data_IF_122417270705
#
_entry.id   IF_122417270705
#
_cell.length_a   1.000
_cell.length_b   1.000
_cell.length_c   1.000
_cell.angle_alpha   90.00
_cell.angle_beta   90.00
_cell.angle_gamma   90.00
#
_symmetry.space_group_name_H-M   'P 1'
#
loop_
_entity.id
_entity.type
_entity.pdbx_description
1 polymer ?
#
# COMPACT_ATOMS: atom_id res chain seq x y z
N UNK A 1 4.86 2.13 -23.72
CA UNK A 1 5.15 1.83 -22.19
C UNK A 1 3.93 2.43 -21.47
N UNK A 2 3.39 0.89 -21.37
CA UNK A 2 1.61 1.33 -20.17
C UNK A 2 2.31 1.75 -18.85
N UNK A 3 0.91 2.78 -18.50
CA UNK A 3 0.96 3.71 -16.84
C UNK A 3 1.69 2.19 -16.01
N UNK A 4 2.21 3.08 -14.99
CA UNK A 4 2.37 2.11 -13.81
C UNK A 4 1.69 3.14 -12.35
N UNK A 5 0.84 1.96 -12.20
CA UNK A 5 0.18 2.14 -10.91
C UNK A 5 0.58 1.66 -9.46
N UNK A 6 0.74 3.02 -8.48
CA UNK A 6 0.69 2.24 -7.26
C UNK A 6 -0.60 2.30 -6.37
N UNK A 7 -0.92 0.88 -6.08
CA UNK A 7 -2.12 0.45 -4.93
C UNK A 7 -1.71 0.05 -3.81
N UNK A 8 -1.03 1.06 -2.43
CA UNK A 8 -0.77 0.62 -1.27
C UNK A 8 -2.03 0.20 -0.69
N UNK A 9 -2.02 -1.05 -0.17
CA UNK A 9 -3.28 -1.72 0.68
C UNK A 9 -2.74 -2.54 1.86
N UNK A 10 -3.70 -2.08 2.91
CA UNK A 10 -3.54 -2.72 4.01
C UNK A 10 -4.73 -3.90 4.13
N UNK A 11 -5.07 -4.46 5.43
CA UNK A 11 -6.00 -5.94 5.55
C UNK A 11 -7.97 -5.10 5.34
N UNK A 12 -7.95 -3.81 4.99
CA UNK A 12 -9.06 -2.97 5.48
C UNK A 12 -9.67 -3.41 3.56
N UNK A 13 -11.22 -3.70 3.67
CA UNK A 13 -11.54 -3.48 2.89
C UNK A 13 -11.77 -2.16 1.46
N UNK A 14 -11.69 -1.08 2.09
CA UNK A 14 -11.36 -0.26 1.34
C UNK A 14 -10.53 0.14 0.26
N UNK A 15 -9.20 -0.97 1.32
CA UNK A 15 -7.60 -1.03 0.50
C UNK A 15 -8.49 -2.15 -0.64
N UNK A 16 -8.75 -3.22 -0.83
CA UNK A 16 -9.29 -3.79 -1.76
C UNK A 16 -10.40 -3.16 -2.82
N UNK A 17 -11.04 -2.56 -2.31
CA UNK A 17 -11.64 -1.43 -3.39
C UNK A 17 -10.69 -0.47 -4.05
N UNK A 18 -9.89 -0.15 -3.85
CA UNK A 18 -8.91 0.73 -4.30
C UNK A 18 -8.58 -0.44 -5.44
N UNK A 19 -8.32 -1.13 -5.26
CA UNK A 19 -6.92 -2.66 -5.89
C UNK A 19 -8.05 -3.00 -7.08
N UNK A 20 -9.82 -3.03 -6.61
CA UNK A 20 -10.46 -3.58 -8.12
C UNK A 20 -10.61 -2.14 -8.89
N UNK A 21 -11.21 -1.15 -8.27
CA UNK A 21 -10.72 -0.05 -8.98
C UNK A 21 -9.98 0.06 -10.20
N UNK A 22 -8.54 -0.16 -9.35
CA UNK A 22 -7.58 0.32 -9.88
C UNK A 22 -7.79 -0.77 -11.80
N UNK A 23 -7.97 -1.93 -11.03
CA UNK A 23 -7.74 -3.15 -11.76
C UNK A 23 -8.97 -2.66 -12.95
N UNK A 24 -9.61 -2.40 -13.04
CA UNK A 24 -11.54 -1.87 -14.14
C UNK A 24 -10.66 -0.63 -14.82
N UNK A 25 -10.52 0.35 -14.35
CA UNK A 25 -10.05 1.45 -14.62
C UNK A 25 -9.06 1.72 -15.67
N UNK A 26 -7.78 0.86 -15.20
CA UNK A 26 -6.83 0.99 -15.74
C UNK A 26 -6.18 -0.28 -16.69
N UNK A 27 -6.91 -0.92 -17.58
CA UNK A 27 -6.26 -2.50 -17.56
C UNK A 27 -5.28 -2.56 -18.53
N UNK A 28 -4.78 -1.66 -19.39
CA UNK A 28 -3.25 -1.51 -19.49
C UNK A 28 -2.14 -1.37 -18.75
N UNK A 29 -2.41 -1.12 -17.35
CA UNK A 29 -1.67 -0.25 -16.58
C UNK A 29 -0.68 -1.54 -15.93
N UNK A 30 0.05 -1.71 -15.63
CA UNK A 30 1.32 -2.42 -14.69
C UNK A 30 0.88 -2.17 -13.27
N UNK A 31 0.23 -2.87 -12.37
CA UNK A 31 -0.39 -2.66 -10.88
C UNK A 31 0.75 -3.14 -10.62
N UNK A 32 1.37 -2.29 -9.51
CA UNK A 32 1.84 -2.67 -7.87
C UNK A 32 1.04 -2.23 -6.65
N UNK A 33 1.00 -3.53 -6.34
CA UNK A 33 0.57 -3.52 -4.44
C UNK A 33 1.76 -2.98 -3.67
N UNK A 34 1.28 -2.71 -2.86
CA UNK A 34 2.19 -1.58 -1.57
C UNK A 34 1.53 -2.21 -0.50
N UNK A 35 2.16 -3.06 0.55
CA UNK A 35 2.01 -3.46 1.87
C UNK A 35 2.98 -2.89 2.77
N UNK A 36 2.67 -2.10 4.03
CA UNK A 36 3.71 -1.24 4.61
C UNK A 36 4.09 -1.90 6.28
N UNK A 37 4.60 -2.96 6.21
CA UNK A 37 4.66 -3.36 7.46
C UNK A 37 5.46 -2.13 8.37
N UNK A 38 4.33 -1.89 9.65
CA UNK A 38 5.37 -0.75 10.60
C UNK A 38 5.93 -1.76 11.84
N UNK A 39 7.08 -0.89 12.22
CA UNK A 39 8.18 -1.20 12.95
C UNK A 39 8.03 -0.03 13.92
N UNK A 40 8.14 -0.90 15.32
CA UNK A 40 8.79 -0.32 16.00
C UNK A 40 9.41 0.76 15.98
N UNK A 41 9.30 2.04 16.65
CA UNK A 41 10.69 3.55 16.48
C UNK A 41 12.21 2.90 16.92
N UNK A 42 13.27 2.40 16.16
CA UNK A 42 14.47 1.48 16.62
C UNK A 42 15.28 2.50 16.78
N UNK A 43 15.69 2.95 18.04
CA UNK A 43 16.93 3.74 18.59
C UNK A 43 17.93 2.59 18.39
N UNK A 44 18.28 1.71 17.27
CA UNK A 44 19.56 1.32 17.60
C UNK A 44 20.68 1.43 17.19
N UNK A 45 21.84 1.35 17.04
CA UNK A 45 23.07 1.41 16.42
C UNK A 45 23.10 0.35 15.32
N UNK A 46 24.30 0.99 14.24
CA UNK A 46 24.66 0.26 12.78
C UNK A 46 24.44 -1.55 13.00
N UNK A 47 25.47 -1.77 13.55
CA UNK A 47 25.63 -3.54 14.11
C UNK A 47 24.13 -4.21 14.25
N UNK A 48 23.84 -3.67 15.45
CA UNK A 48 22.34 -4.10 15.44
C UNK A 48 21.37 -4.05 14.36
N UNK A 49 21.46 -3.02 13.77
CA UNK A 49 20.42 -2.60 12.78
C UNK A 49 20.19 -3.71 11.68
N UNK A 50 21.65 -4.33 11.22
CA UNK A 50 22.03 -4.75 10.02
C UNK A 50 21.34 -6.39 10.60
N UNK A 51 21.79 -7.00 11.70
CA UNK A 51 21.19 -8.11 12.52
C UNK A 51 19.61 -8.50 12.74
N UNK A 52 19.06 -7.69 13.08
CA UNK A 52 17.73 -7.35 13.08
C UNK A 52 17.31 -6.74 11.81
N UNK A 53 18.16 -6.73 10.31
CA UNK A 53 17.20 -6.18 9.24
C UNK A 53 16.77 -7.36 8.62
N UNK A 54 17.74 -8.68 8.39
CA UNK A 54 17.14 -9.82 8.10
C UNK A 54 16.19 -10.60 8.49
N UNK A 55 15.97 -10.62 9.92
CA UNK A 55 15.01 -11.18 11.16
C UNK A 55 13.59 -10.42 10.80
N UNK A 56 13.52 -8.58 10.50
CA UNK A 56 12.78 -7.72 9.83
C UNK A 56 12.43 -8.09 9.05
N UNK A 57 12.89 -8.47 7.46
CA UNK A 57 12.72 -8.69 6.56
C UNK A 57 11.97 -9.64 6.41
N UNK A 58 12.23 -11.03 6.81
CA UNK A 58 11.38 -12.23 6.85
C UNK A 58 10.03 -11.72 7.82
N UNK A 59 10.09 -11.39 8.62
CA UNK A 59 8.74 -11.24 9.72
C UNK A 59 7.67 -10.23 8.88
N UNK A 60 8.45 -9.23 8.11
CA UNK A 60 7.48 -8.52 7.05
C UNK A 60 7.30 -8.75 6.44
N UNK A 61 7.69 -10.18 5.39
CA UNK A 61 7.38 -10.74 4.72
C UNK A 61 6.51 -11.35 4.55
N UNK A 62 5.94 -12.32 5.91
CA UNK A 62 5.51 -13.30 6.80
C UNK A 62 3.83 -12.34 7.16
N UNK A 63 4.02 -11.16 7.61
CA UNK A 63 2.93 -10.30 8.61
C UNK A 63 2.46 -9.44 6.29
N UNK A 64 3.06 -9.47 5.46
CA UNK A 64 2.29 -9.10 4.16
C UNK A 64 1.66 -10.21 3.45
N UNK A 65 1.85 -11.83 3.44
CA UNK A 65 1.27 -12.65 2.95
C UNK A 65 0.01 -12.50 2.99
N UNK A 66 -0.87 -12.26 4.03
CA UNK A 66 -2.73 -12.37 3.87
C UNK A 66 -3.23 -11.41 3.10
N UNK A 67 -2.09 -10.03 3.45
CA UNK A 67 -2.43 -8.81 2.40
C UNK A 67 -2.14 -9.21 0.98
N UNK A 68 -1.22 -9.65 0.54
CA UNK A 68 -0.51 -10.23 -0.82
C UNK A 68 -2.09 -11.52 -1.95
N UNK A 69 -1.83 -12.29 -0.43
CA UNK A 69 -2.75 -13.06 -1.17
C UNK A 69 -4.21 -12.78 -1.85
N UNK A 70 -5.23 -11.72 -0.46
CA UNK A 70 -6.11 -11.33 -1.19
C UNK A 70 -5.87 -10.24 -2.60
N UNK A 71 -4.96 -9.38 -2.49
CA UNK A 71 -4.37 -8.97 -3.42
C UNK A 71 -4.30 -9.62 -5.04
N UNK A 72 -3.62 -10.83 -4.86
CA UNK A 72 -3.57 -11.46 -6.09
C UNK A 72 -5.08 -12.39 -6.34
N UNK A 73 -6.11 -12.73 -5.02
CA UNK A 73 -7.55 -13.46 -5.61
C UNK A 73 -7.84 -12.07 -6.11
N UNK A 74 -8.12 -11.47 -5.95
CA UNK A 74 -8.23 -9.82 -6.40
C UNK A 74 -8.58 -9.70 -7.85
N UNK A 75 -7.25 -9.65 -8.02
CA UNK A 75 -6.48 -9.58 -9.65
C UNK A 75 -6.51 -10.85 -9.96
N UNK A 76 -7.11 -12.19 -10.11
CA UNK A 76 -6.88 -13.48 -10.66
C UNK A 76 -8.72 -13.28 -10.26
N UNK A 77 -9.38 -12.75 -9.96
CA UNK A 77 -11.09 -13.48 -10.46
C UNK A 77 -10.87 -12.35 -11.32
N UNK A 78 -10.29 -11.38 -11.87
CA UNK A 78 -10.35 -10.22 -12.84
C UNK A 78 -9.47 -10.57 -14.26
N UNK A 79 -8.58 -11.77 -13.82
CA UNK A 79 -7.79 -12.50 -15.23
C UNK A 79 -6.74 -11.60 -14.94
N UNK A 80 -5.90 -10.85 -14.10
CA UNK A 80 -5.07 -9.80 -14.36
C UNK A 80 -3.35 -10.37 -13.40
N UNK A 81 -2.78 -9.81 -14.00
CA UNK A 81 -1.52 -9.92 -13.11
C UNK A 81 -1.02 -8.54 -12.23
N UNK A 82 -0.38 -8.86 -11.19
CA UNK A 82 0.15 -7.54 -10.42
C UNK A 82 1.33 -7.67 -9.85
N UNK A 83 2.24 -6.63 -9.38
CA UNK A 83 3.27 -6.85 -8.50
C UNK A 83 2.86 -6.60 -7.42
N UNK A 84 3.70 -7.18 -6.03
CA UNK A 84 3.60 -6.53 -5.09
C UNK A 84 5.21 -6.26 -4.26
N UNK A 85 4.92 -5.28 -3.19
CA UNK A 85 5.75 -4.67 -2.86
C UNK A 85 5.96 -5.00 -1.56
N UNK A 86 6.59 -5.01 -0.84
CA UNK A 86 7.09 -4.88 1.15
C UNK A 86 7.46 -3.29 1.01
N UNK A 87 6.91 -2.77 1.71
CA UNK A 87 7.44 -1.36 2.36
C UNK A 87 7.89 -1.56 3.94
N UNK A 88 8.68 -0.72 4.80
CA UNK A 88 8.95 -1.41 6.20
C UNK A 88 9.20 0.57 6.73
N UNK A 89 8.39 0.50 7.78
CA UNK A 89 8.16 1.70 8.72
C UNK A 89 7.20 2.48 8.52
N UNK A 90 6.73 3.61 7.97
CA UNK A 90 5.81 4.71 8.21
C UNK A 90 5.37 4.56 6.93
N UNK A 91 3.65 3.93 6.93
CA UNK A 91 2.85 4.16 5.15
C UNK A 91 3.07 5.12 4.38
N UNK A 92 2.68 6.25 5.12
CA UNK A 92 2.94 7.43 3.81
C UNK A 92 4.29 8.29 3.49
N UNK A 93 5.36 7.39 4.01
CA UNK A 93 6.66 7.71 3.70
C UNK A 93 6.65 6.94 2.90
N UNK A 94 6.94 5.43 2.78
CA UNK A 94 6.82 4.58 1.84
C UNK A 94 6.50 4.95 0.32
N UNK A 95 5.18 5.25 0.48
CA UNK A 95 3.98 5.68 -0.17
C UNK A 95 4.88 6.84 -0.95
N UNK A 96 5.20 8.46 -0.41
CA UNK A 96 5.92 8.74 -1.02
C UNK A 96 6.88 9.01 -1.77
N UNK A 97 7.88 8.09 -0.81
CA UNK A 97 9.42 7.89 -1.62
C UNK A 97 9.24 7.24 -2.86
N UNK A 98 8.04 6.83 -3.24
CA UNK A 98 8.02 5.56 -4.08
C UNK A 98 7.23 6.18 -5.36
N UNK A 99 6.08 6.73 -4.93
CA UNK A 99 5.57 8.11 -6.12
C UNK A 99 5.91 8.39 -7.16
N UNK A 100 7.30 8.94 -6.98
CA UNK A 100 7.69 9.18 -8.63
C UNK A 100 8.34 8.78 -9.75
N UNK A 101 8.35 7.06 -9.04
CA UNK A 101 8.65 6.16 -9.86
C UNK A 101 7.63 5.64 -10.80
N UNK A 102 6.08 6.11 -10.80
CA UNK A 102 4.88 5.74 -10.90
C UNK A 102 3.90 6.74 -11.59
N UNK A 103 3.07 6.70 -12.41
CA UNK A 103 1.89 7.79 -13.27
C UNK A 103 0.63 7.97 -12.00
N UNK A 104 0.17 7.08 -10.94
CA UNK A 104 -0.57 7.50 -10.46
C UNK A 104 -0.63 6.31 -8.90
N UNK A 105 -1.26 7.02 -8.20
CA UNK A 105 -1.27 6.27 -6.82
C UNK A 105 -2.92 5.95 -6.24
N UNK A 106 -3.52 4.91 -6.18
CA UNK A 106 -4.98 4.62 -6.03
C UNK A 106 -4.74 3.76 -4.38
N UNK A 107 -6.00 4.24 -3.97
CA UNK A 107 -5.83 4.88 -2.25
C UNK A 107 -7.05 4.59 -2.28
N UNK A 108 -7.52 3.46 -1.15
CA UNK A 108 -8.67 3.56 -0.30
C UNK A 108 -8.94 4.81 0.63
N UNK A 109 -10.08 4.79 0.62
CA UNK A 109 -10.22 6.27 1.59
C UNK A 109 -10.61 5.89 2.75
N UNK A 110 -10.31 4.67 3.50
CA UNK A 110 -9.63 4.67 4.94
C UNK A 110 -9.02 3.38 4.85
N UNK A 111 -8.00 2.98 6.06
CA UNK A 111 -7.81 1.82 6.26
C UNK A 111 -8.50 1.02 7.29
N UNK A 112 -7.19 0.11 7.65
CA UNK A 112 -7.79 -1.06 9.36
C UNK A 112 -8.19 -0.53 10.27
N UNK A 113 -7.52 0.53 10.60
CA UNK A 113 -7.54 1.40 12.15
C UNK A 113 -8.97 1.86 12.23
N UNK A 114 -9.57 2.16 11.04
CA UNK A 114 -10.82 2.61 10.77
C UNK A 114 -11.91 2.26 11.67
N UNK A 115 -11.42 1.39 11.83
CA UNK A 115 -13.02 0.16 12.60
C UNK A 115 -13.72 0.61 13.60
N UNK A 116 -13.02 1.35 14.52
CA UNK A 116 -12.88 1.55 16.04
C UNK A 116 -13.49 3.25 16.25
N UNK A 117 -13.52 3.91 14.97
CA UNK A 117 -14.10 5.24 15.17
C UNK A 117 -15.52 5.61 14.51
N UNK A 118 -16.56 6.33 14.96
CA UNK A 118 -17.96 6.24 14.72
C UNK A 118 -18.05 7.21 13.52
N UNK A 119 -18.30 7.26 12.53
CA UNK A 119 -18.95 7.48 11.24
C UNK A 119 -18.89 9.49 10.83
N UNK A 120 -18.27 9.38 9.51
CA UNK A 120 -19.11 9.34 8.06
C UNK A 120 -18.26 9.91 6.92
N UNK A 121 -17.23 10.60 7.50
CA UNK A 121 -16.75 11.85 6.47
C UNK A 121 -14.40 11.72 6.78
N UNK A 122 -14.39 10.88 7.77
CA UNK A 122 -12.42 11.27 7.82
C UNK A 122 -11.47 10.33 6.96
N UNK A 123 -11.02 11.14 5.87
CA UNK A 123 -10.48 10.57 4.68
C UNK A 123 -9.36 9.78 6.20
N UNK A 124 -8.29 8.51 6.22
CA UNK A 124 -7.41 8.22 7.34
C UNK A 124 -6.19 9.24 6.83
N UNK A 125 -5.53 8.98 7.93
CA UNK A 125 -4.23 9.96 8.23
C UNK A 125 -3.77 9.54 6.83
N UNK A 126 -3.34 8.34 6.54
CA UNK A 126 -1.94 8.06 5.54
C UNK A 126 -2.70 8.89 3.81
N UNK A 127 -3.85 8.49 3.52
CA UNK A 127 -4.75 8.87 2.45
C UNK A 127 -4.52 10.41 2.60
N UNK A 128 -4.79 11.20 3.42
CA UNK A 128 -4.84 12.58 3.54
C UNK A 128 -3.16 12.91 3.50
N UNK A 129 -2.20 12.39 4.12
CA UNK A 129 -0.89 13.08 3.63
C UNK A 129 -0.59 12.78 2.21
N UNK A 130 -0.58 11.26 1.67
CA UNK A 130 -0.34 10.95 0.07
C UNK A 130 -1.33 12.49 -0.82
N UNK A 131 -2.30 12.54 -0.57
CA UNK A 131 -3.00 13.18 -1.55
C UNK A 131 -2.56 14.89 -1.59
N UNK A 132 -2.30 15.11 -0.36
CA UNK A 132 -1.33 16.72 -0.01
C UNK A 132 0.00 16.54 -0.45
N UNK A 133 0.63 15.08 -0.67
CA UNK A 133 2.21 15.54 -0.85
C UNK A 133 2.59 15.23 -1.76
N UNK A 134 2.08 13.53 -2.95
CA UNK A 134 2.10 12.90 -3.65
C UNK A 134 2.63 13.96 -4.98
N UNK A 135 3.85 13.87 -5.66
CA UNK A 135 4.42 14.16 -6.77
C UNK A 135 3.16 13.78 -7.73
N UNK A 136 2.78 13.01 -7.84
CA UNK A 136 1.58 12.52 -8.76
C UNK A 136 0.19 12.22 -8.83
N UNK A 137 -0.68 12.06 -9.59
CA UNK A 137 -2.23 12.42 -9.62
C UNK A 137 -2.48 11.34 -8.32
N UNK A 138 -3.64 11.57 -7.24
CA UNK A 138 -4.24 10.55 -6.46
C UNK A 138 -5.10 10.07 -6.89
N UNK A 139 -5.93 8.88 -6.60
CA UNK A 139 -7.46 8.79 -7.08
C UNK A 139 -7.49 8.03 -5.32
N UNK A 140 -8.63 8.65 -4.74
CA UNK A 140 -9.23 7.96 -3.53
C UNK A 140 -10.46 7.04 -4.13
N UNK A 141 -10.81 6.19 -3.70
CA UNK A 141 -11.67 4.98 -3.71
C UNK A 141 -12.63 5.15 -2.27
N UNK A 142 -14.05 4.80 -2.36
CA UNK A 142 -14.66 4.62 -1.58
C UNK A 142 -15.70 3.65 -1.65
#
# INVERSE_FOLDING_TARGET
MGSQILVPMDDSDHASQALEYALDNYPEAEITVLHVVGVPSMMMGEATALALEDDISEAAAKRSESVFERAHEIADEQGREINTVVGIGHPARNILDRAEDYDAIVLGAHGADWSRATRRFLVGNVTKTVSKRASVPVVIVR
#
